data_IF_961176770331
#
_entry.id   IF_961176770331
#
_cell.length_a   1.000
_cell.length_b   1.000
_cell.length_c   1.000
_cell.angle_alpha   90.00
_cell.angle_beta   90.00
_cell.angle_gamma   90.00
#
_symmetry.space_group_name_H-M   'P 1'
#
loop_
_entity.id
_entity.type
_entity.pdbx_description
1 polymer ?
#
# COMPACT_ATOMS: atom_id res chain seq x y z
N UNK A 1 26.42 0.78 43.37
CA UNK A 1 25.47 1.34 41.93
C UNK A 1 24.47 0.51 43.12
N UNK A 2 23.13 1.66 43.04
CA UNK A 2 21.81 1.10 43.65
C UNK A 2 20.42 0.81 42.70
N UNK A 3 19.77 -0.16 42.70
CA UNK A 3 19.04 -0.81 41.88
C UNK A 3 18.33 0.13 41.22
N UNK A 4 17.52 1.13 41.74
CA UNK A 4 16.72 2.00 41.20
C UNK A 4 17.77 2.40 40.17
N UNK A 5 18.96 2.95 40.37
CA UNK A 5 19.86 3.86 39.41
C UNK A 5 20.23 3.16 38.13
N UNK A 6 19.97 1.91 38.29
CA UNK A 6 20.76 1.02 36.96
C UNK A 6 19.07 0.49 36.44
N UNK A 7 17.49 0.74 37.09
CA UNK A 7 16.35 0.64 36.62
C UNK A 7 16.49 1.71 35.55
N UNK A 8 16.68 3.37 36.28
CA UNK A 8 16.67 4.35 35.32
C UNK A 8 17.46 4.74 34.27
N UNK A 9 18.62 3.92 34.42
CA UNK A 9 19.70 3.97 33.20
C UNK A 9 18.87 3.30 31.96
N UNK A 10 18.24 2.19 32.16
CA UNK A 10 17.99 1.04 31.84
C UNK A 10 16.60 1.84 30.85
N UNK A 11 15.89 2.25 31.82
CA UNK A 11 14.46 2.98 31.15
C UNK A 11 14.93 4.02 30.32
N UNK A 12 15.95 5.56 30.81
CA UNK A 12 16.16 6.13 29.90
C UNK A 12 16.89 5.33 28.79
N UNK A 13 17.68 4.71 28.11
CA UNK A 13 18.35 4.22 27.20
C UNK A 13 17.32 3.65 26.36
N UNK A 14 16.52 3.38 26.83
CA UNK A 14 15.16 2.45 26.10
C UNK A 14 14.58 3.57 25.41
N UNK A 15 13.85 4.51 26.43
CA UNK A 15 13.17 5.65 25.78
C UNK A 15 13.75 6.43 24.76
N UNK A 16 15.06 6.84 24.83
CA UNK A 16 15.81 7.21 23.80
C UNK A 16 15.80 6.27 22.82
N UNK A 17 15.91 5.38 22.52
CA UNK A 17 16.02 4.12 21.64
C UNK A 17 15.42 4.55 20.94
N UNK A 18 13.85 4.08 21.77
CA UNK A 18 12.65 4.02 20.61
C UNK A 18 12.37 5.59 20.76
N UNK A 19 12.30 6.56 20.71
CA UNK A 19 11.94 8.04 20.11
C UNK A 19 13.17 7.97 18.85
N UNK A 20 14.80 7.28 18.92
CA UNK A 20 14.78 7.26 17.54
C UNK A 20 14.43 5.98 16.59
N UNK A 21 14.12 5.25 17.14
CA UNK A 21 13.30 4.43 15.91
C UNK A 21 11.97 4.97 15.39
N UNK A 22 11.10 5.51 16.17
CA UNK A 22 10.29 6.32 15.76
C UNK A 22 10.36 7.20 14.96
N UNK A 23 11.46 8.66 14.85
CA UNK A 23 11.93 9.30 14.58
C UNK A 23 12.56 8.97 12.98
N UNK A 24 13.28 7.76 13.19
CA UNK A 24 13.88 6.51 11.63
C UNK A 24 12.30 6.41 10.78
N UNK A 25 11.47 5.55 11.40
CA UNK A 25 10.28 4.99 10.95
C UNK A 25 9.51 6.52 10.16
N UNK A 26 9.43 8.12 10.82
CA UNK A 26 8.51 8.87 10.31
C UNK A 26 9.08 9.98 9.51
N UNK A 27 10.61 9.65 10.05
CA UNK A 27 11.49 10.65 8.59
C UNK A 27 12.01 9.64 7.48
N UNK A 28 12.07 8.56 7.62
CA UNK A 28 12.89 7.36 6.72
C UNK A 28 14.23 7.33 6.58
N UNK A 29 14.98 7.75 7.57
CA UNK A 29 16.35 8.33 7.57
C UNK A 29 17.09 6.84 7.10
N UNK A 30 16.21 5.38 7.50
CA UNK A 30 16.85 4.50 7.30
C UNK A 30 18.21 3.81 8.38
N UNK A 31 18.28 4.25 9.16
CA UNK A 31 19.33 4.28 10.24
C UNK A 31 19.68 2.59 10.85
N UNK A 32 18.13 2.32 11.14
CA UNK A 32 18.23 1.15 11.41
C UNK A 32 18.39 -0.42 10.49
N UNK A 33 18.12 0.34 9.35
CA UNK A 33 19.04 -0.70 8.48
C UNK A 33 19.63 -0.53 8.35
N UNK A 34 20.74 0.64 8.01
CA UNK A 34 22.26 0.95 8.17
C UNK A 34 22.75 0.54 9.08
N UNK A 35 22.51 0.49 10.27
CA UNK A 35 23.19 -0.23 11.61
C UNK A 35 23.13 -2.10 11.67
N UNK A 36 22.21 -2.57 10.91
CA UNK A 36 21.94 -3.75 10.60
C UNK A 36 22.91 -4.39 9.24
N UNK A 37 23.17 -3.46 8.61
CA UNK A 37 24.32 -4.05 7.75
C UNK A 37 23.62 -3.77 6.40
N UNK A 38 22.24 -3.71 6.40
CA UNK A 38 21.83 -3.44 4.92
C UNK A 38 21.75 -2.33 4.60
N UNK A 39 22.52 -2.59 3.70
CA UNK A 39 23.10 -1.46 2.70
C UNK A 39 21.92 -1.29 1.63
N UNK A 40 21.05 -0.98 1.99
CA UNK A 40 19.45 -0.35 1.01
C UNK A 40 19.97 0.87 0.62
N UNK A 41 19.65 1.09 -1.23
CA UNK A 41 19.95 1.80 -2.08
C UNK A 41 19.07 2.96 -1.77
N UNK A 42 19.52 3.81 -1.62
CA UNK A 42 18.84 5.46 -1.40
C UNK A 42 18.12 6.01 -2.39
N UNK A 43 18.31 5.22 -3.88
CA UNK A 43 17.63 5.88 -4.85
C UNK A 43 16.59 4.54 -5.06
N UNK A 44 16.45 3.34 -4.66
CA UNK A 44 15.22 2.48 -4.97
C UNK A 44 14.51 2.95 -3.86
N UNK A 45 13.06 3.44 -4.88
CA UNK A 45 11.61 4.04 -4.49
C UNK A 45 11.54 2.91 -3.13
N UNK A 46 10.96 3.90 -1.86
CA UNK A 46 11.09 2.82 -0.79
C UNK A 46 10.12 2.08 -0.64
N UNK A 47 10.22 0.81 -0.11
CA UNK A 47 8.58 0.36 0.09
C UNK A 47 6.99 0.27 0.10
N UNK A 48 7.00 1.43 0.35
CA UNK A 48 5.44 2.74 0.72
C UNK A 48 5.07 3.37 -1.09
N UNK A 49 6.52 3.19 -1.32
CA UNK A 49 6.06 4.12 -3.34
C UNK A 49 6.36 2.47 -4.39
N UNK A 50 6.86 1.74 -3.77
CA UNK A 50 6.68 0.46 -4.87
C UNK A 50 4.89 0.03 -4.18
N UNK A 51 4.52 -0.10 -3.00
CA UNK A 51 2.95 0.05 -2.82
C UNK A 51 2.35 0.84 -3.23
N UNK A 52 2.44 1.69 -3.78
CA UNK A 52 1.55 3.18 -3.91
C UNK A 52 1.54 2.60 -5.63
N UNK A 53 2.92 2.34 -5.99
CA UNK A 53 2.70 1.93 -7.47
C UNK A 53 2.16 0.94 -7.94
N UNK A 54 1.98 -0.35 -7.17
CA UNK A 54 0.96 -1.21 -7.66
C UNK A 54 -0.47 -1.13 -7.19
N UNK A 55 -1.03 -0.14 -6.06
CA UNK A 55 -2.13 0.35 -6.06
C UNK A 55 -2.56 0.73 -7.46
N UNK A 56 -1.60 1.77 -8.02
CA UNK A 56 -2.09 2.73 -9.05
C UNK A 56 -2.11 1.57 -10.13
N UNK A 57 -1.69 0.74 -10.22
CA UNK A 57 -1.59 -0.52 -11.73
C UNK A 57 -2.83 -0.95 -11.29
N UNK A 58 -2.96 -1.06 -10.38
CA UNK A 58 -4.56 -1.90 -9.51
C UNK A 58 -5.92 -1.45 -9.96
N UNK A 59 -5.56 0.07 -10.16
CA UNK A 59 -6.78 1.05 -9.83
C UNK A 59 -6.74 1.39 -11.79
N UNK A 60 -6.05 1.02 -12.10
CA UNK A 60 -5.76 1.42 -13.73
C UNK A 60 -6.12 -0.10 -14.16
N UNK A 61 -6.11 -0.68 -13.74
CA UNK A 61 -7.07 -2.22 -14.44
C UNK A 61 -8.44 -2.67 -14.19
N UNK A 62 -8.05 -1.73 -12.93
CA UNK A 62 -10.08 -2.04 -12.14
C UNK A 62 -10.89 -0.80 -12.93
N UNK A 63 -10.23 0.43 -13.36
CA UNK A 63 -10.93 1.16 -14.44
C UNK A 63 -10.94 0.50 -16.09
N UNK A 64 -9.72 -0.41 -16.89
CA UNK A 64 -10.11 -1.34 -17.86
C UNK A 64 -10.94 -1.65 -17.40
N UNK A 65 -11.18 -2.48 -16.66
CA UNK A 65 -12.64 -4.00 -16.66
C UNK A 65 -13.85 -3.11 -16.51
N UNK A 66 -13.76 -1.85 -15.29
CA UNK A 66 -15.33 -1.13 -15.67
C UNK A 66 -15.88 -1.14 -16.68
N UNK A 67 -14.75 -0.49 -17.87
CA UNK A 67 -15.19 0.46 -19.53
C UNK A 67 -15.78 -1.27 -20.17
N UNK A 68 -14.92 -2.34 -19.93
CA UNK A 68 -15.28 -3.59 -20.91
C UNK A 68 -16.30 -3.88 -20.55
N UNK A 69 -16.55 -4.25 -19.30
CA UNK A 69 -17.93 -4.76 -18.46
C UNK A 69 -19.40 -3.83 -18.98
N UNK A 70 -19.19 -2.42 -19.13
CA UNK A 70 -20.36 -1.27 -19.55
C UNK A 70 -20.66 -1.92 -20.98
N UNK A 71 -19.64 -1.74 -22.01
CA UNK A 71 -19.47 -2.20 -23.21
C UNK A 71 -20.21 -3.95 -23.10
N UNK A 72 -19.98 -4.24 -22.55
CA UNK A 72 -20.52 -5.95 -22.67
C UNK A 72 -21.47 -5.92 -21.75
N UNK A 73 -22.32 -4.71 -21.61
CA UNK A 73 -23.52 -4.53 -20.56
C UNK A 73 -24.57 -4.07 -21.72
N UNK A 74 -24.19 -3.06 -22.46
CA UNK A 74 -24.80 -2.31 -23.38
C UNK A 74 -24.84 -3.71 -24.89
N UNK A 75 -23.95 -4.30 -25.36
CA UNK A 75 -23.91 -5.55 -26.60
C UNK A 75 -25.04 -6.68 -25.55
N UNK A 76 -24.98 -6.52 -24.44
CA UNK A 76 -26.18 -7.75 -24.01
C UNK A 76 -27.22 -7.60 -23.75
N UNK A 77 -27.63 -5.85 -23.69
CA UNK A 77 -28.97 -5.54 -23.05
C UNK A 77 -29.38 -5.37 -24.41
N UNK A 78 -29.18 -4.70 -25.25
CA UNK A 78 -29.72 -4.12 -26.67
C UNK A 78 -30.52 -5.11 -27.58
N UNK A 79 -29.60 -6.24 -27.58
CA UNK A 79 -30.03 -7.48 -28.42
C UNK A 79 -30.63 -8.09 -28.17
N UNK A 80 -30.68 -8.65 -26.46
CA UNK A 80 -31.99 -9.17 -26.01
C UNK A 80 -33.22 -8.31 -26.24
N UNK A 81 -33.03 -7.32 -25.61
CA UNK A 81 -34.25 -6.43 -25.53
C UNK A 81 -34.84 -6.39 -26.77
N UNK A 82 -34.17 -5.69 -28.33
CA UNK A 82 -34.84 -6.23 -29.36
C UNK A 82 -35.49 -7.82 -29.83
N UNK A 83 -34.42 -8.81 -29.33
CA UNK A 83 -35.10 -10.21 -29.72
C UNK A 83 -36.45 -10.07 -28.31
N UNK A 84 -36.41 -9.91 -27.53
CA UNK A 84 -38.01 -10.25 -26.62
C UNK A 84 -39.02 -9.41 -27.44
N UNK A 85 -38.67 -8.69 -27.58
CA UNK A 85 -39.96 -7.39 -28.48
C UNK A 85 -40.29 -8.03 -30.03
N UNK A 86 -39.24 -9.13 -30.73
CA UNK A 86 -39.77 -9.75 -32.09
C UNK A 86 -40.52 -11.22 -31.12
N UNK A 87 -39.87 -11.60 -29.94
CA UNK A 87 -40.69 -12.91 -30.20
C UNK A 87 -42.02 -12.43 -29.08
N UNK A 88 -42.01 -11.18 -28.59
CA UNK A 88 -43.81 -10.94 -28.28
C UNK A 88 -44.72 -10.51 -28.88
N UNK A 89 -44.54 -10.02 -29.93
CA UNK A 89 -44.74 -10.06 -31.05
C UNK A 89 -45.39 -10.75 -32.11
N UNK A 90 -44.89 -11.96 -31.92
CA UNK A 90 -45.49 -12.80 -32.50
C UNK A 90 -46.35 -13.96 -31.83
#
# INVERSE_FOLDING_TARGET
>A
MTTLSIVLLIGGISSIALMACYLDAKFQWRLNDWMSGECSNPFIKSKADLHQQKLDEKDAQIEKLMRRIETLETIVTEPAYELNKKINAL
#
